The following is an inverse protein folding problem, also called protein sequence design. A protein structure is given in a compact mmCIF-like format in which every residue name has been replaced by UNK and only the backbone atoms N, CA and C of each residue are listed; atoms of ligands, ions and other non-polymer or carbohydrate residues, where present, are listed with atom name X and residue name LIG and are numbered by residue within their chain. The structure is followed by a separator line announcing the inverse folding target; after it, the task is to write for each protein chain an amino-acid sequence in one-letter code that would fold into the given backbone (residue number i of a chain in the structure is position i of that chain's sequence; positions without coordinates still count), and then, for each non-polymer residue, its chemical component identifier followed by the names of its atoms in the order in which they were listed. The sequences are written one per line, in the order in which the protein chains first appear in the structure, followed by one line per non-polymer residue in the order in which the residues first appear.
data_IF_468919946335
#
_entry.id   IF_468919946335
#
_cell.length_a   1.000
_cell.length_b   1.000
_cell.length_c   1.000
_cell.angle_alpha   90.00
_cell.angle_beta   90.00
_cell.angle_gamma   90.00
#
_symmetry.space_group_name_H-M   'P 1'
#
loop_
_entity.id
_entity.type
_entity.pdbx_description
1 polymer ?
#
# COMPACT_ATOMS: atom_id res chain seq x y z
N UNK A 1 -6.52 9.94 -3.83
CA UNK A 1 -5.48 10.83 -3.10
C UNK A 1 -5.82 12.43 -2.64
N UNK A 2 -7.03 13.03 -3.00
CA UNK A 2 -7.70 13.92 -2.42
C UNK A 2 -8.03 13.66 -1.18
N UNK A 3 -8.24 12.47 -1.10
CA UNK A 3 -9.47 11.72 0.25
C UNK A 3 -8.16 10.89 1.22
N UNK A 4 -6.96 11.14 0.83
CA UNK A 4 -6.11 10.58 1.83
C UNK A 4 -5.53 11.38 3.08
N UNK A 5 -6.02 11.11 4.26
CA UNK A 5 -6.13 11.68 5.53
C UNK A 5 -4.82 12.16 5.78
N UNK A 6 -4.16 10.85 6.34
CA UNK A 6 -2.44 11.09 6.60
C UNK A 6 -1.64 11.50 5.76
N UNK A 7 -1.87 11.27 4.17
CA UNK A 7 -0.94 11.86 3.45
C UNK A 7 -1.24 13.34 2.95
N UNK A 8 -2.31 13.91 3.50
CA UNK A 8 -2.87 15.10 2.48
C UNK A 8 -2.20 16.20 3.79
N UNK A 9 -2.04 15.93 5.35
CA UNK A 9 -1.11 16.81 6.23
C UNK A 9 0.24 16.34 6.19
N UNK A 10 0.84 15.16 5.70
CA UNK A 10 2.26 14.92 5.34
C UNK A 10 2.55 16.13 4.24
N UNK A 11 1.78 16.37 3.20
CA UNK A 11 2.50 16.71 1.96
C UNK A 11 2.53 18.43 2.54
N UNK A 12 2.05 18.84 3.15
CA UNK A 12 2.60 19.87 4.35
C UNK A 12 3.53 20.26 4.52
N UNK A 13 4.28 18.82 4.89
CA UNK A 13 5.67 19.12 5.87
C UNK A 13 6.80 18.78 4.27
N UNK A 14 7.68 19.34 3.97
CA UNK A 14 8.86 19.72 3.36
C UNK A 14 9.60 18.42 2.82
N UNK A 15 10.32 17.73 4.13
CA UNK A 15 10.50 16.22 4.49
C UNK A 15 9.73 15.21 3.56
N UNK A 16 8.83 15.56 3.69
CA UNK A 16 7.35 14.66 3.78
C UNK A 16 7.31 13.52 2.43
N UNK A 17 7.77 12.36 2.54
CA UNK A 17 7.41 11.59 0.97
C UNK A 17 6.58 11.68 0.37
N UNK A 18 5.41 12.37 1.24
CA UNK A 18 4.13 12.89 0.40
C UNK A 18 3.86 14.62 -0.46
N UNK A 19 5.19 14.67 0.13
CA UNK A 19 4.80 16.02 -0.79
C UNK A 19 4.77 16.01 -2.33
N UNK A 20 5.71 14.93 -2.42
CA UNK A 20 6.16 14.88 -4.30
C UNK A 20 4.86 13.45 -4.61
N UNK A 21 3.77 12.87 -3.97
CA UNK A 21 2.78 12.12 -3.93
C UNK A 21 2.75 12.05 -5.98
N UNK A 22 3.44 11.00 -6.25
CA UNK A 22 3.16 10.84 -7.78
C UNK A 22 1.31 10.72 -8.58
N UNK A 23 0.37 9.94 -7.14
CA UNK A 23 -0.51 10.02 -7.36
C UNK A 23 -1.70 11.29 -7.78
N UNK A 24 -1.22 12.39 -6.57
CA UNK A 24 -1.48 13.48 -7.21
C UNK A 24 -0.85 14.20 -8.26
N UNK A 25 0.40 14.37 -8.80
CA UNK A 25 0.62 14.80 -9.77
C UNK A 25 -0.05 13.36 -11.32
N UNK A 26 -0.34 12.50 -11.16
CA UNK A 26 -1.15 11.63 -12.05
C UNK A 26 -2.62 12.49 -12.15
N UNK A 27 -2.93 12.51 -11.39
CA UNK A 27 -4.69 13.30 -11.17
C UNK A 27 -4.38 14.50 -11.15
N UNK A 28 -3.71 15.48 -11.00
CA UNK A 28 -3.36 16.95 -12.15
C UNK A 28 -3.30 16.65 -13.54
N UNK A 29 -2.33 15.79 -13.87
CA UNK A 29 -2.35 15.90 -15.20
C UNK A 29 -3.55 15.05 -16.16
N UNK A 30 -4.20 14.01 -15.14
CA UNK A 30 -5.09 12.85 -16.31
C UNK A 30 -6.85 13.16 -15.16
N UNK A 31 -7.62 13.93 -15.68
CA UNK A 31 -8.53 14.46 -15.05
C UNK A 31 -9.40 13.24 -14.82
N UNK A 32 -9.84 11.59 -15.83
CA UNK A 32 -10.43 10.73 -15.82
C UNK A 32 -9.46 10.01 -15.07
N UNK A 33 -8.81 9.84 -14.18
CA UNK A 33 -7.63 9.10 -13.52
C UNK A 33 -8.36 10.26 -11.89
N UNK A 34 -8.15 10.99 -11.97
CA UNK A 34 -9.25 12.06 -10.68
C UNK A 34 -10.13 11.40 -10.37
N UNK A 35 -11.10 11.37 -11.19
CA UNK A 35 -12.74 11.47 -11.16
C UNK A 35 -12.79 9.76 -10.83
N UNK A 36 -11.71 8.38 -11.53
CA UNK A 36 -11.81 6.99 -11.32
C UNK A 36 -11.59 7.28 -9.65
N UNK A 37 -10.48 7.74 -9.32
CA UNK A 37 -9.86 7.51 -8.29
C UNK A 37 -11.37 7.99 -6.89
N UNK A 38 -11.62 9.37 -6.91
CA UNK A 38 -12.63 9.81 -6.67
C UNK A 38 -13.95 9.05 -6.71
N UNK A 39 -14.72 8.69 -7.68
CA UNK A 39 -16.00 7.48 -7.40
C UNK A 39 -15.83 6.50 -6.87
N UNK A 40 -14.28 6.01 -7.22
CA UNK A 40 -14.06 4.34 -6.06
C UNK A 40 -13.83 4.24 -5.28
N UNK A 41 -13.26 5.71 -4.76
CA UNK A 41 -13.11 5.61 -3.15
C UNK A 41 -14.59 5.77 -2.34
N UNK A 42 -15.63 7.15 -2.92
CA UNK A 42 -16.66 7.59 -2.58
C UNK A 42 -17.44 5.88 -2.28
N UNK A 43 -17.60 5.09 -3.72
CA UNK A 43 -18.41 3.67 -3.71
C UNK A 43 -17.52 3.08 -2.84
N UNK A 44 -16.55 2.75 -2.12
CA UNK A 44 -16.06 1.95 -1.27
C UNK A 44 -16.76 2.40 -0.10
N UNK A 45 -16.03 3.55 0.20
CA UNK A 45 -17.12 4.65 1.90
C UNK A 45 -18.44 3.70 2.12
N UNK A 46 -18.88 4.33 0.80
CA UNK A 46 -20.83 4.06 0.88
C UNK A 46 -21.05 2.48 0.98
N UNK A 47 -20.40 1.30 0.35
CA UNK A 47 -20.31 0.33 0.56
C UNK A 47 -20.22 -0.26 2.21
N UNK A 48 -18.78 -0.02 2.50
CA UNK A 48 -18.88 -0.10 3.97
C UNK A 48 -19.24 0.25 4.89
N UNK A 49 -20.07 1.33 4.62
CA UNK A 49 -20.88 1.91 5.70
C UNK A 49 -22.43 0.92 5.28
N UNK A 50 -23.01 0.89 4.41
CA UNK A 50 -24.43 0.57 4.09
C UNK A 50 -24.57 -1.19 4.61
N UNK A 51 -23.33 -1.59 3.86
CA UNK A 51 -23.28 -3.57 3.70
C UNK A 51 -22.54 -4.15 4.80
N UNK A 52 -21.74 -2.85 5.58
CA UNK A 52 -20.40 -3.67 6.33
C UNK A 52 -18.74 -4.32 5.90
N UNK A 53 -18.00 -4.24 6.59
CA UNK A 53 -16.95 -4.93 5.74
C UNK A 53 -16.61 -6.31 5.54
N UNK A 54 -17.49 -6.99 6.05
CA UNK A 54 -17.66 -9.35 5.71
C UNK A 54 -18.34 -8.84 4.53
N UNK A 55 -19.54 -8.34 4.00
CA UNK A 55 -20.35 -7.95 2.96
C UNK A 55 -19.06 -7.63 1.75
N UNK A 56 -19.18 -6.19 1.60
CA UNK A 56 -17.63 -6.04 1.07
C UNK A 56 -16.85 -6.71 0.12
N UNK A 57 -16.48 -7.47 1.60
CA UNK A 57 -15.13 -8.87 0.97
C UNK A 57 -15.71 -9.40 0.46
N UNK A 58 -17.09 -10.20 0.82
CA UNK A 58 -17.76 -11.25 0.13
C UNK A 58 -17.19 -10.74 -1.49
N UNK A 59 -17.81 -9.47 -2.03
CA UNK A 59 -17.95 -9.10 -3.33
C UNK A 59 -16.74 -8.84 -4.02
N UNK A 60 -15.34 -7.92 -3.39
CA UNK A 60 -14.07 -7.76 -3.55
C UNK A 60 -13.53 -9.63 -3.94
N UNK A 61 -13.76 -10.53 -2.81
CA UNK A 61 -13.22 -11.52 -2.99
C UNK A 61 -13.60 -12.41 -4.14
N UNK A 62 -15.01 -12.10 -4.67
CA UNK A 62 -15.03 -12.65 -6.36
C UNK A 62 -14.51 -11.99 -7.11
N UNK A 63 -14.40 -10.37 -6.94
CA UNK A 63 -13.38 -9.97 -7.93
C UNK A 63 -12.31 -10.33 -8.45
N UNK A 64 -11.77 -10.64 -7.10
CA UNK A 64 -10.31 -11.02 -7.17
C UNK A 64 -9.78 -12.16 -7.82
N UNK A 65 -10.62 -13.08 -7.41
CA UNK A 65 -11.01 -14.66 -7.76
C UNK A 65 -10.88 -14.74 -8.82
N UNK A 66 -12.08 -13.91 -9.70
CA UNK A 66 -12.20 -14.05 -11.31
C UNK A 66 -11.20 -13.88 -11.83
N UNK A 67 -10.48 -12.48 -11.57
CA UNK A 67 -9.11 -11.80 -11.88
C UNK A 67 -7.68 -13.14 -12.43
N UNK A 68 -7.99 -13.77 -10.99
CA UNK A 68 -7.11 -15.07 -10.91
C UNK A 68 -7.47 -15.78 -12.02
N UNK A 69 -8.49 -16.23 -12.29
CA UNK A 69 -9.36 -17.25 -13.38
C UNK A 69 -8.75 -16.83 -14.47
N UNK A 70 -9.37 -15.41 -15.14
CA UNK A 70 -9.53 -14.95 -16.17
C UNK A 70 -8.06 -14.10 -16.72
N UNK A 71 -7.61 -13.86 -15.90
CA UNK A 71 -5.50 -13.27 -16.22
C UNK A 71 -5.00 -13.75 -15.80
N UNK A 72 -4.50 -14.81 -14.91
CA UNK A 72 -3.54 -15.58 -13.95
C UNK A 72 -2.61 -14.31 -12.72
N UNK A 73 -4.19 -13.58 -12.23
CA UNK A 73 -2.89 -12.53 -11.12
C UNK A 73 -3.12 -12.90 -9.79
N UNK A 74 -1.79 -13.29 -9.60
CA UNK A 74 -1.44 -14.06 -8.44
C UNK A 74 -0.95 -12.93 -6.95
N UNK A 75 -0.93 -11.70 -7.75
CA UNK A 75 -0.06 -10.44 -7.08
C UNK A 75 -1.30 -9.90 -7.04
N UNK A 76 -1.92 -8.86 -5.53
CA UNK A 76 -2.86 -8.00 -5.65
C UNK A 76 -1.83 -6.49 -4.49
N UNK A 77 -1.53 -5.78 -5.62
CA UNK A 77 -1.33 -4.48 -4.61
C UNK A 77 -2.64 -4.02 -3.97
N UNK A 78 -3.04 -3.80 -2.76
CA UNK A 78 -3.93 -3.19 -2.24
C UNK A 78 -3.55 -1.24 -2.34
N UNK A 79 -4.88 -0.28 -2.85
CA UNK A 79 -3.86 0.84 -3.38
C UNK A 79 -2.86 1.00 -4.11
N UNK A 80 -3.28 1.59 -5.30
CA UNK A 80 -2.50 2.43 -5.96
C UNK A 80 -1.86 3.78 -5.74
N UNK A 81 -3.16 4.32 -5.53
CA UNK A 81 -3.30 5.53 -4.77
C UNK A 81 -3.88 6.07 -3.94
N UNK A 82 -3.31 6.97 -2.79
CA UNK A 82 -3.98 7.37 -1.56
C UNK A 82 -3.92 6.31 -0.41
N UNK A 83 -4.56 6.38 0.70
CA UNK A 83 -4.51 5.17 1.51
C UNK A 83 -6.18 4.63 1.87
N UNK A 84 -5.59 4.32 2.88
CA UNK A 84 -6.79 3.45 3.67
C UNK A 84 -7.93 4.74 3.59
N UNK A 85 -9.33 4.29 3.61
CA UNK A 85 -10.42 5.26 3.93
C UNK A 85 -11.04 5.24 5.58
N UNK A 86 -10.54 4.21 6.00
CA UNK A 86 -11.08 3.92 7.11
C UNK A 86 -10.63 2.88 7.64
N UNK A 87 -10.86 1.98 8.98
CA UNK A 87 -10.17 1.35 9.54
C UNK A 87 -10.78 0.29 9.18
N UNK A 88 -12.08 0.02 8.98
CA UNK A 88 -12.59 -1.37 8.29
C UNK A 88 -12.43 -1.60 7.26
N UNK A 89 -11.98 -1.00 6.01
CA UNK A 89 -11.02 -1.36 5.37
C UNK A 89 -10.33 -2.30 5.26
N UNK A 90 -9.52 -1.98 6.11
CA UNK A 90 -8.18 -3.44 6.82
C UNK A 90 -8.79 -4.53 6.87
N UNK A 91 -10.16 -4.69 8.13
CA UNK A 91 -11.16 -5.74 8.00
C UNK A 91 -11.19 -6.01 6.78
N UNK A 92 -12.03 -5.47 5.85
CA UNK A 92 -12.35 -5.77 4.54
C UNK A 92 -11.38 -6.70 3.45
N UNK A 93 -9.86 -5.90 3.99
CA UNK A 93 -8.93 -6.64 3.51
C UNK A 93 -8.43 -7.92 3.98
N UNK A 94 -8.45 -8.19 5.26
CA UNK A 94 -7.88 -9.28 5.73
C UNK A 94 -8.94 -10.34 5.40
N UNK A 95 -10.57 -9.90 5.13
CA UNK A 95 -11.19 -11.33 5.12
C UNK A 95 -11.13 -11.82 3.57
N UNK A 96 -10.94 -10.66 2.85
CA UNK A 96 -10.62 -10.81 1.13
C UNK A 96 -9.27 -12.06 1.14
N UNK A 97 -8.49 -11.49 1.72
CA UNK A 97 -7.48 -12.47 1.62
C UNK A 97 -7.66 -14.05 2.15
N UNK A 98 -8.37 -13.78 3.11
CA UNK A 98 -9.10 -15.26 4.20
C UNK A 98 -9.67 -16.34 2.76
N UNK A 99 -10.66 -15.43 2.18
CA UNK A 99 -11.20 -16.12 1.12
C UNK A 99 -10.44 -16.54 -0.33
N UNK A 100 -9.16 -15.76 -0.26
CA UNK A 100 -8.03 -15.44 -1.76
C UNK A 100 -6.91 -16.33 -1.38
N UNK A 101 -6.65 -17.24 -0.73
CA UNK A 101 -5.69 -18.10 -0.47
C UNK A 101 -4.60 -18.43 -1.12
N UNK A 102 -4.93 -18.41 -2.96
CA UNK A 102 -3.76 -18.43 -3.73
C UNK A 102 -3.30 -17.30 -4.00
N UNK A 103 -3.82 -15.87 -3.58
CA UNK A 103 -3.20 -14.61 -3.78
C UNK A 103 -2.70 -14.18 -2.93
N UNK A 104 -1.37 -13.39 -3.39
CA UNK A 104 -0.71 -12.25 -2.53
C UNK A 104 -1.19 -11.26 -2.10
N UNK A 105 -1.04 -10.77 -1.30
CA UNK A 105 -1.71 -9.48 -1.05
C UNK A 105 -0.60 -8.34 -0.06
N UNK A 106 -0.61 -7.17 -0.84
CA UNK A 106 0.44 -6.06 -0.36
C UNK A 106 -0.15 -4.61 -0.02
N UNK A 107 -0.46 -3.98 1.21
CA UNK A 107 -1.34 -3.22 1.62
C UNK A 107 -0.22 -1.92 1.92
N UNK A 108 0.33 -1.03 1.40
CA UNK A 108 1.36 -0.11 1.63
C UNK A 108 0.20 0.81 2.61
N UNK A 109 0.54 1.65 3.76
CA UNK A 109 -0.09 2.60 4.42
C UNK A 109 0.72 2.98 5.57
N UNK A 110 0.18 4.52 5.50
CA UNK A 110 0.51 5.81 6.30
C UNK A 110 -0.76 5.76 7.76
N UNK A 111 -1.69 5.34 7.46
CA UNK A 111 -2.71 4.90 8.62
C UNK A 111 -2.66 4.35 9.64
N UNK A 112 -1.60 4.47 10.49
CA UNK A 112 -0.65 3.60 11.83
C UNK A 112 -1.66 3.68 12.71
N UNK A 113 -2.44 4.37 13.12
CA UNK A 113 -3.90 4.30 14.08
C UNK A 113 -4.52 3.17 13.85
N UNK A 114 -5.34 2.93 12.92
CA UNK A 114 -6.33 2.27 12.34
C UNK A 114 -5.73 0.61 12.23
N UNK A 115 -4.44 0.48 11.55
CA UNK A 115 -3.32 -0.78 11.63
C UNK A 115 -3.56 -1.12 12.71
N UNK A 116 -2.75 -0.36 13.66
CA UNK A 116 -3.19 -0.93 14.62
C UNK A 116 -3.79 -1.67 15.88
N UNK A 117 -5.28 -0.38 15.48
CA UNK A 117 -6.26 -1.01 16.37
C UNK A 117 -6.65 -2.03 15.49
N UNK A 118 -6.86 -2.35 13.97
CA UNK A 118 -7.34 -3.75 13.64
C UNK A 118 -6.31 -4.82 13.71
N UNK A 119 -4.57 -4.46 14.02
CA UNK A 119 -3.93 -5.95 14.41
C UNK A 119 -4.25 -6.06 15.94
N UNK A 120 -4.82 -5.31 16.67
CA UNK A 120 -5.30 -5.84 18.18
C UNK A 120 -6.43 -6.17 18.18
N UNK A 121 -7.18 -6.03 17.36
CA UNK A 121 -8.77 -7.19 17.37
C UNK A 121 -8.68 -7.83 16.32
N UNK A 122 -7.82 -8.22 15.75
CA UNK A 122 -7.23 -9.67 14.42
C UNK A 122 -6.49 -10.12 14.98
N UNK A 123 -6.63 -11.78 15.80
CA UNK A 123 -5.79 -12.06 16.26
C UNK A 123 -5.02 -13.08 15.10
N UNK A 124 -5.55 -13.79 13.91
CA UNK A 124 -5.15 -14.55 12.82
C UNK A 124 -5.03 -13.17 11.68
N UNK A 125 -3.94 -13.21 11.19
CA UNK A 125 -3.53 -11.68 10.16
C UNK A 125 -3.26 -13.65 9.12
N UNK A 126 -4.19 -13.61 7.69
CA UNK A 126 -3.55 -14.39 6.80
C UNK A 126 -2.30 -14.28 6.00
N UNK A 127 -1.31 -15.52 6.08
CA UNK A 127 -0.44 -15.04 5.55
C UNK A 127 0.49 -14.85 4.48
N UNK A 128 -0.85 -14.61 3.13
CA UNK A 128 -0.48 -14.59 2.03
C UNK A 128 -1.14 -12.41 2.55
N UNK A 129 -1.37 -12.18 3.35
CA UNK A 129 -1.58 -10.52 3.25
C UNK A 129 -0.59 -9.73 4.41
N UNK A 130 0.36 -8.68 3.68
CA UNK A 130 0.93 -8.06 4.41
C UNK A 130 0.52 -6.40 4.09
N UNK A 131 0.67 -6.12 5.71
CA UNK A 131 0.46 -4.84 5.90
C UNK A 131 1.56 -4.15 5.85
N UNK A 132 2.43 -3.14 4.94
CA UNK A 132 4.00 -2.41 5.15
C UNK A 132 3.45 -0.75 5.59
N UNK A 133 3.84 -0.59 6.95
CA UNK A 133 3.90 0.66 7.04
C UNK A 133 5.03 1.54 6.06
N UNK A 134 4.34 2.44 5.78
CA UNK A 134 5.15 3.53 4.85
C UNK A 134 6.20 4.58 5.83
N UNK A 135 7.36 4.83 5.79
CA UNK A 135 7.83 5.98 6.08
C UNK A 135 7.42 7.33 5.93
N UNK A 136 6.72 8.40 6.86
CA UNK A 136 6.19 9.36 6.60
C UNK A 136 7.17 10.31 6.04
N UNK A 137 8.86 10.45 6.47
CA UNK A 137 9.42 11.35 5.81
C UNK A 137 10.97 10.52 5.06
N UNK A 138 11.57 11.11 4.22
CA UNK A 138 12.36 11.07 3.32
C UNK A 138 13.79 9.98 4.74
N UNK A 139 14.37 9.36 4.40
CA UNK A 139 15.40 8.94 5.63
C UNK A 139 14.95 8.61 6.66
N UNK A 140 14.06 8.54 6.89
CA UNK A 140 12.84 8.23 8.36
C UNK A 140 12.53 6.66 8.25
N UNK A 141 13.35 5.56 8.74
CA UNK A 141 12.26 4.41 9.32
C UNK A 141 11.23 4.78 9.95
N UNK A 142 10.12 3.73 9.66
CA UNK A 142 8.68 3.53 10.64
C UNK A 142 8.60 3.31 11.99
N UNK A 143 7.34 3.21 12.42
CA UNK A 143 7.89 3.51 13.91
C UNK A 143 8.08 1.51 13.90
N UNK A 144 9.01 1.14 15.08
CA UNK A 144 9.75 -0.22 15.25
C UNK A 144 8.96 -1.14 15.54
N UNK A 145 7.40 -0.77 16.29
CA UNK A 145 6.25 -1.87 16.50
C UNK A 145 5.93 -2.80 15.34
N UNK A 146 5.86 -1.85 13.98
CA UNK A 146 5.48 -3.03 12.80
C UNK A 146 6.35 -3.51 12.13
N UNK A 147 6.12 -5.05 12.03
CA UNK A 147 6.85 -5.95 11.54
C UNK A 147 7.42 -5.34 10.05
N UNK A 148 6.71 -5.23 9.40
CA UNK A 148 6.61 -4.90 7.99
C UNK A 148 6.80 -3.08 7.37
N UNK A 149 7.64 -2.79 7.32
CA UNK A 149 8.16 -1.28 6.90
C UNK A 149 8.95 -1.00 5.57
N UNK A 150 8.30 0.22 5.23
CA UNK A 150 9.25 0.62 3.83
C UNK A 150 10.05 1.96 3.97
N UNK A 151 10.53 2.38 3.27
CA UNK A 151 11.31 3.94 3.72
C UNK A 151 11.91 4.44 2.26
N UNK A 152 11.43 5.45 2.08
CA UNK A 152 12.80 5.75 0.96
C UNK A 152 13.76 7.04 1.73
N UNK A 153 14.53 6.34 0.89
CA UNK A 153 15.70 7.08 0.88
C UNK A 153 16.42 7.68 0.17
N UNK A 154 16.98 9.18 0.38
CA UNK A 154 17.69 10.06 -0.60
C UNK A 154 19.06 9.14 -1.61
N UNK A 155 19.15 9.35 -2.48
CA UNK A 155 20.11 8.66 -3.93
C UNK A 155 21.21 7.98 -3.48
N UNK A 156 22.28 8.68 -2.17
CA UNK A 156 23.08 8.46 -1.71
C UNK A 156 23.05 7.55 -0.51
N UNK A 157 22.14 7.52 -0.17
CA UNK A 157 21.62 6.52 1.32
C UNK A 157 20.95 5.27 0.87
N UNK A 158 20.54 5.66 -0.28
CA UNK A 158 19.34 4.14 -1.20
C UNK A 158 20.83 3.47 -1.62
N UNK A 159 21.92 3.96 -2.38
CA UNK A 159 22.88 3.30 -2.97
C UNK A 159 24.02 2.55 -1.90
N UNK A 160 24.16 3.16 -0.77
CA UNK A 160 25.12 2.44 0.74
C UNK A 160 23.93 1.34 1.22
N UNK A 161 22.16 0.95 0.74
CA UNK A 161 22.15 0.02 0.81
C UNK A 161 22.89 -1.57 0.81
N UNK A 162 23.04 -1.54 1.63
CA UNK A 162 23.17 -3.62 1.68
C UNK A 162 21.79 -4.60 1.70
N UNK A 163 21.83 -5.30 0.61
CA UNK A 163 20.81 -6.19 0.94
C UNK A 163 20.83 -7.25 1.50
N UNK A 164 19.85 -7.54 2.17
CA UNK A 164 20.30 -8.62 3.87
C UNK A 164 19.51 -9.53 4.03
N UNK A 165 19.01 -10.80 4.40
CA UNK A 165 17.89 -11.80 3.87
C UNK A 165 15.84 -11.26 4.49
N UNK A 166 16.10 -9.76 5.07
CA UNK A 166 15.54 -9.15 5.81
C UNK A 166 14.84 -7.98 5.31
N UNK A 167 16.06 -6.81 4.72
CA UNK A 167 16.05 -6.08 3.88
C UNK A 167 16.50 -5.81 2.40
N UNK A 168 15.64 -5.44 1.80
CA UNK A 168 15.86 -5.44 0.40
C UNK A 168 15.75 -3.89 -0.16
N UNK A 169 16.37 -3.62 -1.40
CA UNK A 169 16.02 -2.58 -2.08
C UNK A 169 15.25 -3.06 -2.99
N UNK A 170 14.56 -1.49 -3.33
CA UNK A 170 13.34 -1.83 -4.43
C UNK A 170 13.91 -1.73 -6.30
N UNK A 171 14.12 -2.43 -6.82
CA UNK A 171 14.88 -2.17 -8.28
C UNK A 171 13.90 -1.48 -9.13
N UNK A 172 12.35 -1.43 -9.08
CA UNK A 172 11.57 -1.17 -9.99
C UNK A 172 11.70 0.42 -10.67
N UNK A 173 12.24 1.28 -9.98
CA UNK A 173 13.02 2.73 -10.72
C UNK A 173 13.82 2.26 -12.31
N UNK A 174 14.98 1.45 -11.98
CA UNK A 174 15.60 0.72 -12.69
C UNK A 174 15.62 -0.12 -13.43
N UNK A 175 14.35 -0.68 -13.34
CA UNK A 175 13.87 -2.03 -14.72
C UNK A 175 12.10 -1.42 -14.80
N UNK A 176 12.23 0.07 -15.65
CA UNK A 176 11.37 0.46 -16.34
C UNK A 176 9.96 0.68 -15.64
N UNK A 177 10.27 1.12 -14.36
CA UNK A 177 8.97 1.41 -12.93
C UNK A 177 8.09 -0.28 -13.09
N UNK A 178 8.57 -1.41 -13.36
CA UNK A 178 8.51 -2.60 -13.26
C UNK A 178 8.57 -3.28 -11.86
N UNK A 179 8.17 -4.27 -11.65
CA UNK A 179 8.65 -5.46 -10.55
C UNK A 179 9.10 -6.34 -11.13
N UNK A 180 8.57 -6.68 -12.53
CA UNK A 180 8.78 -7.81 -12.97
C UNK A 180 8.56 -9.13 -11.96
N UNK A 181 9.71 -10.41 -11.85
CA UNK A 181 9.47 -11.34 -11.34
C UNK A 181 10.18 -10.87 -9.59
N UNK A 182 10.04 -9.44 -9.23
CA UNK A 182 9.80 -9.57 -7.74
C UNK A 182 9.19 -9.75 -7.09
N UNK A 183 9.19 -10.20 -5.99
CA UNK A 183 7.99 -9.94 -5.15
C UNK A 183 8.29 -9.65 -4.00
N UNK A 184 9.25 -8.74 -3.58
CA UNK A 184 10.13 -8.78 -1.92
C UNK A 184 8.70 -7.67 -1.32
N UNK A 185 7.66 -7.19 -1.86
CA UNK A 185 6.56 -6.11 -1.15
C UNK A 185 5.49 -7.42 -0.95
N UNK A 186 5.24 -8.83 -1.08
CA UNK A 186 4.41 -9.90 -0.76
C UNK A 186 5.05 -10.88 0.03
N UNK A 187 6.61 -10.55 0.10
CA UNK A 187 7.39 -12.02 0.77
C UNK A 187 6.89 -11.53 2.72
N UNK A 188 6.92 -12.45 3.39
CA UNK A 188 6.53 -12.48 4.84
C UNK A 188 8.03 -12.45 5.49
N UNK A 189 9.20 -12.99 4.63
CA UNK A 189 10.77 -13.00 5.15
C UNK A 189 11.61 -11.16 4.56
N UNK A 190 11.15 -10.55 3.95
CA UNK A 190 10.91 -9.50 3.97
C UNK A 190 10.67 -8.43 4.91
N UNK A 191 11.32 -7.82 5.90
CA UNK A 191 10.59 -6.77 6.69
C UNK A 191 10.85 -5.68 6.32
N UNK A 192 11.86 -4.91 5.62
CA UNK A 192 11.64 -3.62 5.26
C UNK A 192 12.41 -3.75 3.43
N UNK A 193 11.61 -3.37 2.99
CA UNK A 193 11.82 -2.64 1.38
C UNK A 193 12.38 -1.51 1.67
N UNK A 194 13.45 -0.61 0.70
CA UNK A 194 14.04 0.47 0.43
C UNK A 194 13.92 0.95 -0.53
N UNK A 195 13.06 2.10 -1.24
CA UNK A 195 12.69 2.86 -2.06
C UNK A 195 13.90 3.47 -2.20
N UNK A 196 13.96 4.21 -3.77
CA UNK A 196 14.78 5.19 -4.05
C UNK A 196 13.89 6.23 -4.40
N UNK A 197 14.57 7.58 -4.29
CA UNK A 197 13.53 9.04 -4.77
C UNK A 197 13.36 9.12 -5.60
N UNK A 198 11.47 9.25 -5.78
CA UNK A 198 11.29 9.77 -6.89
C UNK A 198 11.97 11.35 -7.21
N UNK A 199 11.98 11.36 -8.32
CA UNK A 199 12.94 12.13 -9.05
C UNK A 199 12.21 13.75 -8.11
N UNK A 200 13.27 14.03 -7.03
CA UNK A 200 12.77 15.37 -6.64
C UNK A 200 13.92 15.92 -7.55
N UNK A 201 13.36 16.76 -9.09
CA UNK A 201 13.97 17.99 -9.13
C UNK A 201 14.33 18.52 -7.87
N UNK A 202 15.55 19.04 -7.85
CA UNK A 202 16.12 20.42 -7.18
C UNK A 202 15.97 21.41 -7.75
#
# INVERSE_FOLDING_TARGET
PEQCNTGSELRKIADSVCRFCYSMRLCNFRKNVKLSYRRNTELLISALDDMGYPRVAEIMSFIVCKKKQTMGITKVRIKDGGDAVSELEFFMWVEVARRCREQKFWCPTKEYGWLRSMLRKVKDIPPNIIFRVSSPKVNQLPMKEFKYRSVVYTQDRYDDVIDTESTKKCRAKYQGNACLECDYCYDPKIYTVVYPPNRIKE
#
